data_IF_691446040259
#
_entry.id   IF_691446040259
#
_cell.length_a   1.000
_cell.length_b   1.000
_cell.length_c   1.000
_cell.angle_alpha   90.00
_cell.angle_beta   90.00
_cell.angle_gamma   90.00
#
_symmetry.space_group_name_H-M   'P 1'
#
loop_
_entity.id
_entity.type
_entity.pdbx_description
1 polymer ?
#
# COMPACT_ATOMS: atom_id res chain seq x y z
N UNK A 1 -8.80 3.53 -28.99
CA UNK A 1 -7.62 4.54 -29.12
C UNK A 1 -8.33 5.51 -28.80
N UNK A 2 -9.42 6.40 -29.41
CA UNK A 2 -9.35 7.80 -29.36
C UNK A 2 -9.60 8.17 -27.84
N UNK A 3 -10.71 7.46 -27.54
CA UNK A 3 -10.70 8.30 -25.63
C UNK A 3 -9.49 8.21 -24.61
N UNK A 4 -8.75 7.71 -24.95
CA UNK A 4 -7.42 7.07 -24.21
C UNK A 4 -6.41 8.47 -24.84
N UNK A 5 -5.90 8.79 -26.03
CA UNK A 5 -5.01 9.88 -26.20
C UNK A 5 -4.93 10.85 -25.08
N UNK A 6 -6.42 11.34 -25.21
CA UNK A 6 -6.26 12.64 -24.04
C UNK A 6 -5.34 12.45 -22.84
N UNK A 7 -5.83 10.96 -22.67
CA UNK A 7 -5.06 11.26 -21.21
C UNK A 7 -3.37 10.46 -21.13
N UNK A 8 -3.45 10.06 -22.01
CA UNK A 8 -1.51 9.48 -22.19
C UNK A 8 -1.29 10.95 -22.69
N UNK A 9 -1.38 11.95 -23.41
CA UNK A 9 -0.77 13.33 -23.69
C UNK A 9 -0.59 14.04 -22.57
N UNK A 10 -1.80 13.98 -22.00
CA UNK A 10 -1.73 14.85 -20.27
C UNK A 10 -0.26 13.93 -19.15
N UNK A 11 -0.44 12.71 -19.54
CA UNK A 11 0.81 11.90 -18.53
C UNK A 11 1.81 12.31 -19.06
N UNK A 12 1.84 12.28 -20.44
CA UNK A 12 3.21 12.34 -21.05
C UNK A 12 3.75 13.60 -20.52
N UNK A 13 3.21 14.64 -20.62
CA UNK A 13 3.41 15.94 -20.54
C UNK A 13 4.58 16.34 -19.53
N UNK A 14 5.36 17.05 -19.89
CA UNK A 14 6.68 16.89 -18.81
C UNK A 14 6.86 17.74 -18.03
N UNK A 15 5.73 18.70 -17.51
CA UNK A 15 5.59 19.10 -16.19
C UNK A 15 4.86 17.92 -15.79
N UNK A 16 4.36 16.72 -15.53
CA UNK A 16 3.82 15.88 -15.70
C UNK A 16 4.79 14.88 -15.28
N UNK A 17 5.64 15.15 -16.36
CA UNK A 17 7.22 13.63 -15.63
C UNK A 17 7.76 14.19 -14.75
N UNK A 18 7.92 15.62 -14.72
CA UNK A 18 9.04 16.16 -13.74
C UNK A 18 8.32 16.12 -11.95
N UNK A 19 6.84 15.97 -12.36
CA UNK A 19 6.16 15.77 -10.64
C UNK A 19 6.75 14.01 -9.99
N UNK A 20 6.97 13.03 -11.24
CA UNK A 20 7.08 11.75 -11.00
C UNK A 20 8.89 11.08 -11.29
N UNK A 21 9.58 12.23 -11.71
CA UNK A 21 10.89 11.96 -11.50
C UNK A 21 11.04 12.26 -10.18
N UNK A 22 12.46 11.23 -9.47
CA UNK A 22 12.79 11.01 -8.54
C UNK A 22 11.40 10.98 -7.23
N UNK A 23 10.26 9.93 -8.01
CA UNK A 23 9.44 9.31 -7.26
C UNK A 23 8.76 10.21 -5.94
N UNK A 24 8.73 11.29 -5.79
CA UNK A 24 8.36 12.34 -5.25
C UNK A 24 6.76 12.51 -4.81
N UNK A 25 5.97 11.84 -5.60
CA UNK A 25 4.39 11.48 -5.54
C UNK A 25 4.58 9.91 -5.60
N UNK A 26 4.83 9.43 -4.63
CA UNK A 26 3.84 7.96 -4.52
C UNK A 26 2.52 8.01 -5.11
N UNK A 27 1.84 7.36 -5.51
CA UNK A 27 0.63 7.76 -6.17
C UNK A 27 -0.18 6.98 -4.54
N UNK A 28 -0.82 7.25 -4.09
CA UNK A 28 -1.67 6.24 -3.17
C UNK A 28 -2.61 5.09 -3.74
N UNK A 29 -2.90 5.16 -4.71
CA UNK A 29 -3.63 4.12 -5.58
C UNK A 29 -2.83 3.33 -5.88
N UNK A 30 -1.35 2.95 -6.14
CA UNK A 30 -0.53 2.19 -6.24
C UNK A 30 0.21 1.62 -4.95
N UNK A 31 0.33 2.34 -4.12
CA UNK A 31 0.53 1.89 -2.98
C UNK A 31 -0.39 1.03 -2.21
N UNK A 32 -1.93 1.51 -2.38
CA UNK A 32 -2.76 0.89 -1.80
C UNK A 32 -2.58 -0.19 -2.82
N UNK A 33 -3.11 -0.80 -4.04
CA UNK A 33 -2.99 -1.69 -5.05
C UNK A 33 -2.05 -2.89 -4.69
N UNK A 34 -0.86 -2.09 -4.16
CA UNK A 34 0.02 -3.25 -3.98
C UNK A 34 -0.35 -3.96 -2.84
N UNK A 35 -0.99 -3.31 -1.54
CA UNK A 35 -1.42 -4.25 -0.48
C UNK A 35 -2.72 -5.31 -1.09
N UNK A 36 -3.76 -4.44 -1.62
CA UNK A 36 -4.62 -5.48 -2.33
C UNK A 36 -3.83 -6.30 -2.98
N UNK A 37 -3.19 -6.10 -4.15
CA UNK A 37 -2.56 -7.21 -4.99
C UNK A 37 -1.84 -8.49 -4.56
N UNK A 38 -1.32 -8.33 -3.59
CA UNK A 38 -0.48 -9.00 -2.33
C UNK A 38 -1.46 -9.76 -1.84
N UNK A 39 -2.55 -9.63 -1.14
CA UNK A 39 -3.34 -10.43 -1.04
C UNK A 39 -4.10 -11.42 -1.80
N UNK A 40 -4.40 -10.36 -2.90
CA UNK A 40 -5.48 -11.02 -4.38
C UNK A 40 -4.51 -11.22 -5.49
N UNK A 41 -3.31 -12.48 -5.38
CA UNK A 41 -2.38 -12.04 -6.67
C UNK A 41 -3.34 -11.93 -8.29
N UNK A 42 -2.83 -11.26 -8.90
CA UNK A 42 -3.73 -11.21 -10.63
C UNK A 42 -3.40 -11.98 -11.80
N UNK A 43 -2.42 -13.10 -10.86
CA UNK A 43 -1.90 -14.26 -11.78
C UNK A 43 -2.64 -15.44 -11.48
N UNK A 44 -3.25 -15.39 -10.12
CA UNK A 44 -4.31 -16.26 -9.21
C UNK A 44 -5.70 -15.77 -9.59
N UNK A 45 -6.89 -16.92 -10.21
CA UNK A 45 -7.96 -16.82 -10.23
C UNK A 45 -8.48 -16.47 -8.56
N UNK A 46 -9.39 -15.57 -8.50
CA UNK A 46 -10.17 -15.47 -6.99
C UNK A 46 -11.56 -15.31 -8.13
N UNK A 47 -12.14 -15.27 -6.83
CA UNK A 47 -14.02 -14.97 -6.94
C UNK A 47 -14.04 -13.67 -6.71
N UNK A 48 -15.15 -13.31 -7.44
CA UNK A 48 -15.39 -11.77 -6.69
C UNK A 48 -15.73 -11.84 -5.46
N UNK A 49 -16.39 -12.49 -4.55
CA UNK A 49 -16.72 -12.45 -2.76
C UNK A 49 -15.01 -12.36 -2.38
N UNK A 50 -14.01 -13.29 -3.26
CA UNK A 50 -13.13 -13.14 -2.39
C UNK A 50 -12.26 -11.99 -2.60
N UNK A 51 -12.71 -11.11 -3.70
CA UNK A 51 -11.65 -9.96 -4.16
C UNK A 51 -12.16 -9.04 -3.02
N UNK A 52 -13.70 -9.24 -3.01
CA UNK A 52 -14.71 -7.86 -2.15
C UNK A 52 -14.03 -7.78 -0.66
N UNK A 53 -13.60 -9.31 -0.15
CA UNK A 53 -12.77 -9.19 1.03
C UNK A 53 -11.49 -8.70 0.86
N UNK A 54 -10.55 -9.43 -0.21
CA UNK A 54 -9.42 -8.62 -0.15
C UNK A 54 -9.34 -7.27 0.20
N UNK A 55 -10.40 -6.24 -0.61
CA UNK A 55 -10.46 -5.29 -1.11
C UNK A 55 -10.62 -4.37 0.55
N UNK A 56 -11.69 -4.75 1.16
CA UNK A 56 -11.70 -4.29 2.53
C UNK A 56 -10.89 -4.72 2.85
N UNK A 57 -10.19 -5.81 3.88
CA UNK A 57 -9.11 -5.97 4.39
C UNK A 57 -7.90 -4.77 3.95
N UNK A 58 -7.59 -4.55 2.82
CA UNK A 58 -6.58 -4.31 1.94
C UNK A 58 -6.94 -2.87 2.72
N UNK A 59 -7.77 -2.30 2.66
CA UNK A 59 -8.52 -0.59 3.19
C UNK A 59 -7.88 -0.44 4.47
N UNK A 60 -8.42 -1.47 5.38
CA UNK A 60 -7.91 -1.30 6.40
C UNK A 60 -6.43 -1.59 6.96
N UNK A 61 -5.67 -2.29 6.16
CA UNK A 61 -4.25 -2.34 6.90
C UNK A 61 -3.37 -1.21 6.19
N UNK A 62 -4.18 -0.65 5.00
CA UNK A 62 -3.58 0.62 4.16
C UNK A 62 -3.87 2.06 4.94
N UNK A 63 -4.76 2.20 5.75
CA UNK A 63 -4.94 3.36 6.30
C UNK A 63 -4.78 3.17 8.07
N UNK A 64 -5.68 1.95 8.65
CA UNK A 64 -5.17 1.94 10.69
C UNK A 64 -3.70 0.97 10.64
N UNK A 65 -3.51 -0.08 9.28
CA UNK A 65 -2.11 -0.89 10.10
C UNK A 65 -3.16 -2.08 10.09
N UNK A 66 -2.03 -3.33 10.27
CA UNK A 66 -2.49 -4.79 10.31
C UNK A 66 -3.03 -4.77 11.29
N UNK A 67 -2.82 -4.37 12.64
CA UNK A 67 -4.19 -4.41 14.03
C UNK A 67 -5.16 -4.52 13.86
N UNK A 68 -5.73 -3.70 12.51
CA UNK A 68 -7.30 -3.55 12.15
C UNK A 68 -7.87 -4.08 11.82
N UNK A 69 -7.51 -5.62 11.51
CA UNK A 69 -7.81 -6.81 10.84
C UNK A 69 -8.15 -7.94 12.20
N UNK A 70 -7.64 -7.50 13.49
CA UNK A 70 -7.57 -8.13 14.64
C UNK A 70 -9.46 -8.69 14.96
N UNK A 71 -10.10 -7.04 15.21
CA UNK A 71 -11.58 -7.35 15.27
C UNK A 71 -12.53 -8.29 14.10
N UNK A 72 -11.97 -8.01 12.84
CA UNK A 72 -12.35 -8.58 11.40
C UNK A 72 -12.27 -10.61 11.84
N UNK A 73 -11.07 -10.69 12.64
CA UNK A 73 -10.70 -12.22 12.29
C UNK A 73 -11.92 -12.79 13.52
N UNK A 74 -12.16 -11.96 14.17
CA UNK A 74 -12.59 -12.42 16.12
C UNK A 74 -14.25 -12.71 15.17
N UNK A 75 -14.44 -11.54 14.24
CA UNK A 75 -16.33 -11.80 14.33
C UNK A 75 -16.32 -12.84 13.25
N UNK A 76 -15.07 -13.52 12.45
CA UNK A 76 -15.75 -14.44 11.16
C UNK A 76 -15.07 -15.80 11.73
N UNK A 77 -14.36 -15.84 12.97
CA UNK A 77 -14.03 -16.95 13.29
C UNK A 77 -14.71 -17.61 14.33
N UNK A 78 -15.66 -16.40 15.29
CA UNK A 78 -16.77 -16.59 16.38
C UNK A 78 -16.01 -16.71 17.58
N UNK A 79 -14.76 -16.01 17.30
CA UNK A 79 -13.90 -16.46 18.37
C UNK A 79 -12.33 -15.67 18.53
N UNK A 80 -12.29 -15.01 19.67
CA UNK A 80 -10.83 -13.82 19.82
C UNK A 80 -9.77 -14.26 19.14
N UNK A 81 -8.83 -13.21 18.43
CA UNK A 81 -7.56 -13.71 17.82
C UNK A 81 -6.72 -14.18 18.99
N UNK A 82 -6.02 -15.52 18.42
CA UNK A 82 -4.82 -15.58 19.50
C UNK A 82 -4.03 -14.96 19.84
N UNK A 83 -2.91 -15.09 20.82
CA UNK A 83 -1.68 -14.08 20.97
C UNK A 83 -0.79 -14.30 20.13
N UNK A 84 -0.37 -15.38 19.44
CA UNK A 84 0.49 -15.15 18.17
C UNK A 84 -0.05 -14.53 17.37
N UNK A 85 -1.12 -14.35 16.59
CA UNK A 85 -1.45 -13.45 15.78
C UNK A 85 -1.61 -12.10 16.04
N UNK A 86 -1.79 -11.67 17.84
CA UNK A 86 -1.76 -10.45 17.89
C UNK A 86 -0.22 -10.07 17.70
N UNK A 87 0.07 -10.70 18.45
CA UNK A 87 1.97 -10.17 18.12
C UNK A 87 2.55 -9.94 16.83
N UNK A 88 2.05 -11.40 16.01
CA UNK A 88 2.60 -11.07 13.95
C UNK A 88 1.94 -9.37 13.47
N UNK A 89 1.05 -9.29 13.87
CA UNK A 89 0.14 -7.96 13.46
C UNK A 89 0.64 -6.91 13.79
N UNK A 90 1.13 -6.89 15.30
CA UNK A 90 1.82 -5.91 15.79
C UNK A 90 3.11 -5.83 15.17
N UNK A 91 3.65 -6.71 15.09
CA UNK A 91 5.94 -6.50 14.03
C UNK A 91 5.08 -6.39 12.74
N UNK A 92 4.04 -6.68 12.05
CA UNK A 92 3.90 -6.03 10.42
C UNK A 92 3.78 -4.73 10.93
N UNK A 93 2.87 -4.12 11.60
CA UNK A 93 2.88 -2.51 11.78
C UNK A 93 4.48 -2.00 12.21
N UNK A 94 5.08 -2.15 13.06
CA UNK A 94 6.16 -2.27 13.14
C UNK A 94 7.55 -1.86 12.33
N UNK A 95 7.26 -2.92 11.26
CA UNK A 95 8.15 -3.20 10.14
C UNK A 95 7.86 -1.92 9.35
N UNK A 96 6.30 -2.16 9.07
CA UNK A 96 6.04 -0.52 8.10
C UNK A 96 5.99 0.41 8.60
N UNK A 97 6.14 0.83 9.64
CA UNK A 97 6.25 2.57 10.25
C UNK A 97 8.15 2.47 10.48
N UNK A 98 8.98 1.55 10.50
CA UNK A 98 10.35 1.03 10.65
C UNK A 98 10.42 1.76 8.70
N UNK A 99 10.36 0.66 7.90
CA UNK A 99 10.43 1.10 6.93
C UNK A 99 10.44 2.32 5.90
N UNK A 100 9.32 3.23 6.77
CA UNK A 100 8.88 4.70 5.79
C UNK A 100 10.00 5.33 6.77
N UNK A 101 10.34 5.22 8.06
CA UNK A 101 11.39 6.14 8.95
C UNK A 101 12.71 6.21 8.22
N UNK A 102 12.86 4.66 7.88
CA UNK A 102 14.51 4.34 7.10
C UNK A 102 14.05 5.29 5.92
N UNK A 103 13.17 5.54 5.43
CA UNK A 103 13.15 5.87 3.68
C UNK A 103 13.63 7.68 3.77
N UNK A 104 12.47 8.04 4.53
CA UNK A 104 12.67 9.47 4.96
C UNK A 104 14.23 9.72 5.59
N UNK A 105 15.23 9.55 6.12
CA UNK A 105 15.90 9.34 6.72
C UNK A 105 17.04 9.64 5.39
N UNK A 106 16.52 8.55 4.61
CA UNK A 106 17.66 8.04 2.79
C UNK A 106 17.49 9.15 2.22
N UNK A 107 16.13 10.17 2.04
CA UNK A 107 15.83 11.28 1.61
C UNK A 107 16.65 12.31 1.97
N UNK A 108 16.58 12.46 3.14
CA UNK A 108 17.26 13.70 4.04
C UNK A 108 18.87 13.65 3.68
N UNK A 109 19.63 12.57 4.09
CA UNK A 109 20.96 12.30 3.25
C UNK A 109 21.04 12.96 2.23
N UNK A 110 20.10 12.44 1.40
CA UNK A 110 20.18 12.38 -0.44
C UNK A 110 20.47 14.06 -0.54
N UNK A 111 19.19 14.61 0.24
CA UNK A 111 19.47 16.17 0.05
C UNK A 111 20.52 17.10 0.65
N UNK A 112 21.05 16.66 1.93
CA UNK A 112 22.08 16.32 2.07
C UNK A 112 23.80 16.93 1.13
N UNK A 113 23.66 15.85 0.74
CA UNK A 113 24.17 15.57 -0.13
C UNK A 113 25.00 16.49 -1.75
N UNK A 114 23.31 16.56 -2.10
CA UNK A 114 23.30 17.65 -3.47
C UNK A 114 23.18 18.80 -2.67
N UNK A 115 23.36 19.45 -1.77
CA UNK A 115 23.51 20.82 -1.73
C UNK A 115 25.21 21.03 -1.12
N UNK A 116 26.12 20.11 -1.21
CA UNK A 116 27.46 20.61 -0.99
C UNK A 116 28.11 20.50 -2.04
#
# INVERSE_FOLDING_TARGET
MKASRPVFDALAHPDTLKKVINGGSQNSNESFHAVLWSLAPKNRYTTGVVIDLCAAIAVLSYNEGDQSILPVIAELTGGGCGFYTKVAMRRLDERRVYSELKRKQAEERTKLTKQT
#
